data_IF_346321070262
#
_entry.id   IF_346321070262
#
_cell.length_a   1.000
_cell.length_b   1.000
_cell.length_c   1.000
_cell.angle_alpha   90.00
_cell.angle_beta   90.00
_cell.angle_gamma   90.00
#
_symmetry.space_group_name_H-M   'P 1'
#
loop_
_entity.id
_entity.type
_entity.pdbx_description
1 polymer ?
#
# COMPACT_ATOMS: atom_id res chain seq x y z
N UNK A 1 90.53 106.17 49.58
CA UNK A 1 91.18 104.61 49.97
C UNK A 1 90.89 103.63 48.65
N UNK A 2 90.99 103.55 47.53
CA UNK A 2 90.21 102.54 46.25
C UNK A 2 91.85 102.12 46.47
N UNK A 3 92.61 101.06 46.66
CA UNK A 3 93.52 100.29 46.24
C UNK A 3 93.96 99.36 46.68
N UNK A 4 92.77 98.21 46.16
CA UNK A 4 92.97 97.19 46.95
C UNK A 4 92.89 96.14 45.70
N UNK A 5 92.54 96.77 44.74
CA UNK A 5 93.05 95.47 42.87
C UNK A 5 93.33 96.55 42.09
N UNK A 6 94.16 96.06 41.30
CA UNK A 6 95.26 96.30 39.89
C UNK A 6 93.76 97.39 38.86
N UNK A 7 93.99 97.52 37.95
CA UNK A 7 93.96 97.95 36.55
C UNK A 7 93.20 96.74 36.00
N UNK A 8 94.23 95.74 35.89
CA UNK A 8 94.05 94.44 35.73
C UNK A 8 92.90 93.51 35.91
N UNK A 9 93.04 93.07 37.40
CA UNK A 9 91.79 92.72 38.42
C UNK A 9 90.40 93.14 38.25
N UNK A 10 90.47 94.49 37.53
CA UNK A 10 88.92 95.14 37.48
C UNK A 10 88.37 94.95 36.30
N UNK A 11 89.45 94.95 35.31
CA UNK A 11 89.34 94.83 33.68
C UNK A 11 88.83 93.37 33.42
N UNK A 12 89.26 92.31 34.18
CA UNK A 12 89.19 90.72 34.40
C UNK A 12 88.08 90.65 35.23
N UNK A 13 87.71 90.91 35.93
CA UNK A 13 86.26 91.10 36.92
C UNK A 13 85.16 91.37 35.67
N UNK A 14 85.00 92.72 35.36
CA UNK A 14 84.46 93.45 33.91
C UNK A 14 84.34 92.38 32.86
N UNK A 15 84.72 91.96 32.49
CA UNK A 15 84.89 90.93 31.28
C UNK A 15 84.14 89.46 32.13
N UNK A 16 84.33 89.10 33.12
CA UNK A 16 83.74 88.23 33.79
C UNK A 16 81.84 88.47 34.20
N UNK A 17 81.43 89.40 34.56
CA UNK A 17 80.51 89.81 34.24
C UNK A 17 79.90 89.90 32.63
N UNK A 18 80.78 90.40 32.15
CA UNK A 18 80.36 90.68 30.77
C UNK A 18 79.70 89.75 30.44
N UNK A 19 80.35 88.44 30.75
CA UNK A 19 80.33 86.89 29.89
C UNK A 19 79.15 85.91 30.44
N UNK A 20 79.35 86.87 31.80
CA UNK A 20 77.86 85.99 32.46
C UNK A 20 76.76 86.36 32.04
N UNK A 21 76.45 88.06 31.89
CA UNK A 21 75.09 88.73 31.14
C UNK A 21 74.74 87.92 29.58
N UNK A 22 76.03 87.96 28.83
CA UNK A 22 75.56 87.63 27.77
C UNK A 22 74.98 85.96 27.34
N UNK A 23 75.99 85.24 28.92
CA UNK A 23 75.60 83.53 28.22
C UNK A 23 73.70 83.56 29.30
N UNK A 24 73.52 85.02 30.25
CA UNK A 24 72.01 84.70 30.78
C UNK A 24 70.95 85.08 29.77
N UNK A 25 71.54 85.99 28.62
CA UNK A 25 70.85 86.48 27.98
C UNK A 25 70.24 85.16 26.42
N UNK A 26 71.64 84.47 26.49
CA UNK A 26 71.31 83.54 25.78
C UNK A 26 70.25 82.50 26.39
N UNK A 27 70.16 82.03 27.82
CA UNK A 27 69.58 81.10 28.24
C UNK A 27 68.43 81.63 28.65
N UNK A 28 67.87 83.13 29.00
CA UNK A 28 66.67 83.92 28.74
C UNK A 28 66.04 83.86 27.10
N UNK A 29 66.94 83.94 26.03
CA UNK A 29 66.32 83.77 25.00
C UNK A 29 65.47 82.36 24.47
N UNK A 30 66.30 81.22 25.33
CA UNK A 30 66.38 79.76 25.13
C UNK A 30 65.12 79.56 26.34
N UNK A 31 64.70 79.98 27.37
CA UNK A 31 63.70 80.15 27.74
C UNK A 31 62.20 80.90 27.48
N UNK A 32 62.68 81.55 26.00
CA UNK A 32 62.08 81.99 25.21
C UNK A 32 60.85 83.57 25.65
N UNK A 33 61.39 83.98 27.01
CA UNK A 33 60.83 85.27 27.94
C UNK A 33 61.34 86.29 26.96
N UNK A 34 60.99 87.08 25.79
CA UNK A 34 61.29 88.33 24.87
C UNK A 34 60.76 89.48 25.97
N UNK A 35 60.06 89.40 26.62
CA UNK A 35 59.99 90.53 27.62
C UNK A 35 61.23 91.23 28.65
N UNK A 36 61.91 89.83 29.45
CA UNK A 36 63.51 90.04 29.79
C UNK A 36 64.65 89.70 29.23
N UNK A 37 64.49 89.06 27.90
CA UNK A 37 65.29 89.38 26.87
C UNK A 37 65.59 90.60 26.57
N UNK A 38 64.90 91.59 26.01
CA UNK A 38 64.72 92.94 25.67
C UNK A 38 65.20 93.77 26.83
N UNK A 39 64.71 93.66 28.15
CA UNK A 39 65.52 94.06 29.36
C UNK A 39 67.01 93.66 29.53
N UNK A 40 67.51 92.82 29.33
CA UNK A 40 68.32 91.91 29.80
C UNK A 40 69.50 92.89 28.67
N UNK A 41 68.91 92.99 27.16
CA UNK A 41 69.81 94.15 26.16
C UNK A 41 70.25 95.50 26.44
N UNK A 42 68.71 96.16 27.04
CA UNK A 42 68.70 97.36 27.57
C UNK A 42 69.77 97.90 28.97
N UNK A 43 69.87 96.55 29.71
CA UNK A 43 70.92 96.68 30.81
C UNK A 43 72.02 96.18 30.71
N UNK A 44 72.27 95.12 29.67
CA UNK A 44 73.73 95.28 29.34
C UNK A 44 74.09 96.02 28.49
N UNK A 45 73.76 97.22 28.19
CA UNK A 45 74.28 98.68 26.97
C UNK A 45 74.52 99.33 28.17
N UNK A 46 74.15 99.46 29.94
CA UNK A 46 74.23 100.55 30.33
C UNK A 46 75.79 99.61 31.45
N UNK A 47 75.69 97.87 31.52
CA UNK A 47 76.84 97.72 31.72
C UNK A 47 78.31 98.04 31.31
N UNK A 48 77.94 98.24 29.91
CA UNK A 48 79.66 98.81 29.17
C UNK A 48 79.55 100.75 29.48
N UNK A 49 78.94 101.39 30.22
CA UNK A 49 79.00 102.70 30.65
C UNK A 49 79.20 102.68 32.34
N UNK A 50 79.85 101.62 32.86
CA UNK A 50 80.14 101.36 34.20
C UNK A 50 81.75 102.17 34.56
N UNK A 51 81.97 102.66 35.50
CA UNK A 51 83.38 103.06 35.55
C UNK A 51 83.84 101.97 36.47
N UNK A 52 85.06 102.43 36.24
CA UNK A 52 86.30 100.98 36.81
C UNK A 52 85.94 101.25 38.69
N UNK A 53 85.62 102.53 38.98
CA UNK A 53 85.44 102.47 40.54
C UNK A 53 84.29 102.15 40.83
N UNK A 54 83.18 101.90 40.41
CA UNK A 54 81.70 100.86 40.47
C UNK A 54 82.03 99.16 40.22
N UNK A 55 82.86 98.77 39.30
CA UNK A 55 83.26 97.65 39.12
C UNK A 55 84.61 97.17 40.26
N UNK A 56 85.01 97.64 40.85
CA UNK A 56 85.92 97.65 41.97
C UNK A 56 84.96 97.53 43.38
N UNK A 57 84.17 98.62 43.67
CA UNK A 57 83.08 98.41 44.71
C UNK A 57 82.04 97.12 44.37
N UNK A 58 82.03 96.88 43.49
CA UNK A 58 80.73 95.53 43.39
C UNK A 58 81.87 94.38 43.59
N UNK A 59 83.62 94.42 43.56
CA UNK A 59 84.15 93.54 43.92
C UNK A 59 84.71 93.17 45.42
N UNK A 60 84.51 94.33 45.75
CA UNK A 60 84.90 94.74 47.56
C UNK A 60 83.77 93.96 48.29
N UNK A 61 82.54 93.89 47.86
CA UNK A 61 81.30 93.10 48.39
C UNK A 61 81.33 91.88 48.30
N UNK A 62 82.01 90.91 47.59
CA UNK A 62 82.33 89.62 47.50
C UNK A 62 81.14 89.19 46.63
N UNK A 63 80.68 90.05 45.76
CA UNK A 63 80.14 89.57 44.75
C UNK A 63 80.63 88.27 43.56
N UNK A 64 80.56 87.06 43.46
CA UNK A 64 81.04 86.03 42.33
C UNK A 64 80.12 85.67 41.90
N UNK A 65 80.51 86.56 40.33
CA UNK A 65 79.89 85.91 38.80
C UNK A 65 80.30 84.98 38.68
N UNK A 66 81.82 84.21 38.87
CA UNK A 66 82.12 83.48 38.30
C UNK A 66 81.49 82.15 38.99
N UNK A 67 80.93 82.15 39.96
CA UNK A 67 80.17 80.80 40.72
C UNK A 67 78.64 80.65 40.04
N UNK A 68 78.05 82.28 39.88
CA UNK A 68 76.95 82.43 38.84
C UNK A 68 77.49 82.13 37.20
N UNK A 69 78.41 82.37 36.86
CA UNK A 69 78.91 81.74 35.44
C UNK A 69 78.97 80.15 35.31
N UNK A 70 79.59 80.11 36.08
CA UNK A 70 79.74 78.31 35.89
C UNK A 70 78.26 77.93 36.09
N UNK A 71 77.18 77.74 36.77
CA UNK A 71 76.04 77.43 37.26
C UNK A 71 75.16 77.68 36.06
N UNK A 72 75.36 79.12 35.33
CA UNK A 72 75.09 79.23 34.10
C UNK A 72 75.12 78.23 32.45
N UNK A 73 76.38 78.33 32.67
CA UNK A 73 77.41 77.30 31.98
C UNK A 73 76.73 76.03 31.90
N UNK A 74 76.75 75.31 33.10
CA UNK A 74 76.38 74.02 33.21
C UNK A 74 74.82 73.70 33.09
N UNK A 75 73.79 74.87 33.22
CA UNK A 75 72.75 74.90 32.39
C UNK A 75 72.40 74.66 30.84
N UNK A 76 73.18 75.84 30.39
CA UNK A 76 73.24 75.81 29.08
C UNK A 76 73.52 74.56 28.35
N UNK A 77 74.83 73.80 28.97
CA UNK A 77 75.02 72.20 28.15
C UNK A 77 73.72 71.50 28.83
N UNK A 78 73.14 71.74 29.69
CA UNK A 78 72.13 70.61 29.72
C UNK A 78 70.77 71.23 28.61
N UNK A 79 70.36 72.77 28.43
CA UNK A 79 69.54 73.32 27.86
C UNK A 79 70.19 73.07 26.42
N UNK A 80 71.07 73.18 26.15
CA UNK A 80 71.79 73.11 24.24
C UNK A 80 71.80 71.46 23.70
N UNK A 81 72.10 70.48 24.84
CA UNK A 81 72.22 69.36 24.24
C UNK A 81 70.78 68.57 24.19
N UNK A 82 69.98 68.13 22.66
CA UNK A 82 69.28 67.74 22.44
C UNK A 82 68.82 66.49 23.60
N UNK A 83 68.06 66.00 24.22
CA UNK A 83 68.19 64.97 25.05
C UNK A 83 68.10 64.08 24.79
N UNK A 84 69.07 63.68 23.73
CA UNK A 84 69.79 63.10 22.92
C UNK A 84 70.23 61.60 24.21
N UNK A 85 69.37 59.97 24.47
CA UNK A 85 69.73 59.05 25.38
C UNK A 85 68.92 58.98 26.38
N UNK A 86 67.58 59.65 26.59
CA UNK A 86 66.37 59.18 27.28
C UNK A 86 65.43 58.94 26.64
N UNK A 87 64.70 57.89 26.21
CA UNK A 87 63.92 57.30 24.91
C UNK A 87 62.31 57.93 25.41
N UNK A 88 62.50 59.05 26.05
CA UNK A 88 60.72 60.30 27.18
C UNK A 88 59.85 60.29 25.83
N UNK A 89 60.23 60.71 24.55
CA UNK A 89 59.38 61.14 24.04
C UNK A 89 58.28 59.94 24.01
N UNK A 90 57.37 60.40 25.10
CA UNK A 90 55.80 59.37 25.29
C UNK A 90 54.76 59.02 24.34
N UNK A 91 55.79 58.98 22.90
CA UNK A 91 54.34 58.37 22.09
C UNK A 91 53.95 57.36 22.36
N UNK A 92 52.82 57.25 21.75
CA UNK A 92 52.08 55.71 21.84
C UNK A 92 53.05 54.88 21.00
N UNK A 93 53.41 53.18 21.27
CA UNK A 93 53.87 52.59 20.95
C UNK A 93 53.54 51.91 20.05
N UNK A 94 52.12 51.52 19.82
CA UNK A 94 51.25 50.77 18.53
C UNK A 94 50.53 52.24 18.27
N UNK A 95 50.42 51.78 16.60
CA UNK A 95 49.54 52.58 15.44
C UNK A 95 48.66 52.77 15.93
N UNK A 96 48.22 54.08 15.28
CA UNK A 96 46.56 54.20 15.65
C UNK A 96 46.00 55.03 16.96
N UNK A 97 46.41 55.13 17.52
CA UNK A 97 46.68 56.42 18.96
C UNK A 97 47.29 57.53 18.29
N UNK A 98 46.02 58.95 19.02
CA UNK A 98 46.67 60.07 18.80
C UNK A 98 47.64 60.35 19.65
N UNK A 99 48.36 61.06 19.15
CA UNK A 99 49.56 62.38 19.87
C UNK A 99 49.46 63.05 20.81
N UNK A 100 49.73 62.89 21.30
CA UNK A 100 50.48 64.30 22.38
C UNK A 100 50.11 65.55 21.84
N UNK A 101 49.48 66.56 22.17
CA UNK A 101 49.38 67.67 21.99
C UNK A 101 50.55 68.50 22.09
N UNK A 102 51.79 69.23 21.44
CA UNK A 102 53.08 69.75 22.49
C UNK A 102 53.13 71.06 22.03
N UNK A 103 52.55 71.80 22.80
CA UNK A 103 52.88 73.37 22.46
C UNK A 103 54.21 74.15 22.16
N UNK A 104 54.56 75.17 22.29
CA UNK A 104 55.94 75.39 21.54
C UNK A 104 57.39 75.02 23.03
N UNK A 105 56.79 75.00 23.85
CA UNK A 105 58.21 74.36 24.74
C UNK A 105 58.52 72.60 24.23
N UNK A 106 57.71 71.79 23.17
CA UNK A 106 58.37 70.69 22.08
C UNK A 106 57.82 69.82 23.28
N UNK A 107 58.70 68.49 22.61
CA UNK A 107 58.09 67.26 23.71
C UNK A 107 58.98 66.76 24.20
N UNK A 108 60.44 67.82 24.23
CA UNK A 108 61.51 67.15 25.09
C UNK A 108 62.03 67.94 26.65
N UNK A 109 61.64 66.86 28.12
CA UNK A 109 61.96 67.06 29.14
C UNK A 109 63.73 67.20 29.03
N UNK A 110 64.41 68.41 29.92
CA UNK A 110 65.52 68.57 30.79
C UNK A 110 65.42 68.00 32.17
N UNK A 111 64.23 67.69 32.40
CA UNK A 111 64.30 66.41 33.50
C UNK A 111 64.61 67.09 34.74
N UNK A 112 65.14 66.34 35.50
CA UNK A 112 65.04 67.11 36.90
C UNK A 112 67.02 67.59 36.93
N UNK A 113 67.64 66.77 36.09
CA UNK A 113 68.97 67.84 35.90
C UNK A 113 68.78 69.34 35.55
N UNK A 114 67.98 69.41 34.15
CA UNK A 114 67.77 70.68 33.82
C UNK A 114 67.02 72.00 35.35
N UNK A 115 66.16 70.73 35.83
CA UNK A 115 65.46 71.76 36.83
C UNK A 115 65.92 72.40 37.56
N UNK A 116 67.39 71.14 38.38
CA UNK A 116 68.23 71.68 39.14
C UNK A 116 69.44 72.59 39.24
N UNK A 117 69.47 72.53 37.71
CA UNK A 117 70.24 73.29 37.21
C UNK A 117 69.70 74.77 37.24
N UNK A 118 68.35 74.72 36.56
CA UNK A 118 68.09 76.08 36.95
C UNK A 118 67.43 76.99 37.83
N UNK A 119 67.49 75.84 38.92
CA UNK A 119 67.37 76.04 40.75
C UNK A 119 68.47 76.59 41.31
N UNK A 120 69.78 76.15 40.50
CA UNK A 120 71.64 76.56 41.17
C UNK A 120 71.36 77.56 40.29
N UNK A 121 71.21 78.05 39.64
CA UNK A 121 71.72 79.60 38.87
C UNK A 121 70.57 80.71 39.71
N UNK A 122 69.16 80.46 39.96
CA UNK A 122 68.61 81.43 40.57
C UNK A 122 69.19 81.55 41.85
N UNK A 123 69.43 80.24 42.79
CA UNK A 123 69.97 80.34 44.29
C UNK A 123 71.55 80.95 44.34
N UNK A 124 71.97 80.72 43.35
CA UNK A 124 73.64 81.60 43.17
C UNK A 124 73.26 82.79 42.72
N UNK A 125 72.16 83.15 41.86
CA UNK A 125 72.05 84.44 41.57
C UNK A 125 71.31 85.31 43.00
N UNK A 126 70.35 85.18 43.39
CA UNK A 126 70.23 85.80 44.76
C UNK A 126 71.21 85.78 45.50
N UNK A 127 72.45 84.84 45.81
CA UNK A 127 73.26 84.76 46.27
C UNK A 127 74.21 86.07 45.99
N UNK A 128 74.56 86.22 44.61
CA UNK A 128 75.11 87.52 44.17
C UNK A 128 74.46 88.60 44.28
N UNK A 129 73.21 88.34 44.72
CA UNK A 129 72.79 89.63 44.93
C UNK A 129 72.26 90.39 45.88
N UNK A 130 72.57 89.73 46.85
CA UNK A 130 71.75 89.56 48.65
C UNK A 130 73.61 90.25 49.06
N UNK A 131 74.24 89.69 48.18
CA UNK A 131 76.07 90.34 48.06
C UNK A 131 75.98 92.25 47.78
N UNK A 132 75.78 92.09 46.42
CA UNK A 132 75.68 93.18 45.81
C UNK A 132 75.09 94.34 46.58
N UNK A 133 73.79 94.00 46.94
CA UNK A 133 72.82 94.90 47.55
C UNK A 133 72.89 95.62 48.88
N UNK A 134 74.00 95.18 49.52
CA UNK A 134 74.79 95.85 50.67
C UNK A 134 75.47 96.74 50.23
N UNK A 135 76.08 96.63 48.80
CA UNK A 135 76.66 97.82 48.36
C UNK A 135 75.72 99.24 47.65
N UNK A 136 74.36 99.12 47.27
CA UNK A 136 73.32 100.05 46.87
C UNK A 136 72.81 100.89 48.22
N UNK A 137 73.47 100.16 49.12
CA UNK A 137 72.98 101.34 50.37
C UNK A 137 73.78 102.41 51.21
N UNK A 138 74.75 102.65 50.10
CA UNK A 138 75.33 104.10 50.43
C UNK A 138 74.89 104.79 49.58
N UNK A 139 74.33 105.50 49.40
CA UNK A 139 74.12 107.10 49.52
C UNK A 139 72.98 107.53 49.20
N UNK A 140 72.61 108.23 50.56
CA UNK A 140 71.54 109.48 50.60
C UNK A 140 70.21 109.36 50.00
N UNK A 141 69.26 109.65 50.98
CA UNK A 141 67.68 110.39 50.04
C UNK A 141 68.05 111.74 50.48
N UNK A 142 68.00 112.45 49.22
CA UNK A 142 66.98 113.64 48.98
C UNK A 142 66.18 113.21 47.59
N UNK A 143 64.69 113.58 48.63
CA UNK A 143 63.56 114.29 48.04
C UNK A 143 63.47 113.45 46.67
N UNK A 144 62.05 112.49 46.70
CA UNK A 144 61.24 111.86 45.76
C UNK A 144 61.49 112.09 44.28
N UNK A 145 61.41 110.79 43.78
CA UNK A 145 61.45 109.82 42.98
C UNK A 145 62.55 109.21 42.57
N UNK A 146 63.63 108.78 42.69
CA UNK A 146 64.83 108.19 42.48
C UNK A 146 65.47 106.52 43.19
N UNK A 147 64.73 105.69 42.17
CA UNK A 147 65.89 104.56 42.67
C UNK A 147 67.05 104.88 42.40
N UNK A 148 68.73 103.97 43.31
CA UNK A 148 70.01 104.46 43.44
C UNK A 148 70.37 103.77 42.18
N UNK A 149 71.33 104.91 41.38
CA UNK A 149 71.40 104.98 39.78
C UNK A 149 73.12 104.09 40.18
N UNK A 150 73.30 103.52 40.89
CA UNK A 150 74.72 103.26 40.71
C UNK A 150 74.41 101.94 39.87
N UNK A 151 75.63 102.17 39.42
CA UNK A 151 75.46 100.60 37.94
C UNK A 151 75.90 99.24 38.61
N UNK A 152 76.27 98.92 39.62
CA UNK A 152 75.87 98.20 40.45
C UNK A 152 74.84 97.61 41.16
N UNK A 153 73.99 98.29 41.35
CA UNK A 153 72.29 97.86 41.72
C UNK A 153 71.90 97.52 40.12
N UNK A 154 72.09 97.99 39.04
CA UNK A 154 71.88 97.57 37.67
C UNK A 154 72.09 96.29 37.46
N UNK A 155 73.35 96.07 37.90
CA UNK A 155 73.68 94.50 37.17
C UNK A 155 73.39 93.27 38.27
N UNK A 156 73.53 93.51 39.65
CA UNK A 156 73.13 92.66 40.40
C UNK A 156 71.26 92.27 39.92
N UNK A 157 70.65 93.51 39.82
CA UNK A 157 69.29 93.31 39.92
C UNK A 157 68.86 92.44 37.96
N UNK A 158 69.70 92.98 37.34
CA UNK A 158 69.43 92.23 36.09
C UNK A 158 69.94 90.86 36.13
N UNK A 159 70.70 90.62 36.36
CA UNK A 159 71.41 89.29 36.97
C UNK A 159 70.64 87.97 37.64
N UNK A 160 69.68 88.82 38.71
CA UNK A 160 68.62 88.03 39.53
C UNK A 160 67.34 87.66 38.64
N UNK A 161 66.73 88.58 38.01
CA UNK A 161 65.80 88.87 36.76
C UNK A 161 66.10 87.77 35.73
N UNK A 162 67.19 87.89 35.11
CA UNK A 162 67.47 86.86 34.08
C UNK A 162 67.50 85.14 34.68
N UNK A 163 67.97 85.08 35.95
CA UNK A 163 68.01 84.17 36.68
C UNK A 163 66.65 83.70 37.10
N UNK A 164 65.95 84.32 37.17
CA UNK A 164 64.30 84.07 37.37
C UNK A 164 63.42 83.45 36.12
N UNK A 165 63.41 84.52 35.66
CA UNK A 165 63.12 83.80 34.00
C UNK A 165 63.34 82.79 33.46
N UNK A 166 64.67 82.31 34.03
CA UNK A 166 65.17 81.37 33.49
C UNK A 166 64.94 80.23 33.77
N UNK A 167 64.44 79.77 35.75
CA UNK A 167 64.33 79.00 36.37
C UNK A 167 62.46 78.93 36.13
N UNK A 168 61.41 80.34 35.67
CA UNK A 168 60.71 80.35 35.32
C UNK A 168 60.09 79.17 34.42
N UNK A 169 60.70 79.87 33.09
CA UNK A 169 60.47 79.30 31.70
C UNK A 169 61.02 78.02 31.75
N UNK A 170 62.05 76.78 32.42
CA UNK A 170 62.33 76.01 32.52
C UNK A 170 61.11 75.18 32.98
N UNK A 171 60.94 75.64 34.49
CA UNK A 171 59.61 75.11 35.27
C UNK A 171 58.40 75.33 34.80
N UNK A 172 57.88 76.25 33.77
CA UNK A 172 57.14 76.63 33.10
C UNK A 172 56.84 75.06 31.72
N UNK A 173 57.55 75.30 30.93
CA UNK A 173 57.73 74.15 29.96
C UNK A 173 58.22 72.83 30.41
N UNK A 174 58.65 72.42 31.26
CA UNK A 174 58.47 71.09 31.93
C UNK A 174 56.82 70.34 32.37
N UNK A 175 56.29 71.66 33.16
CA UNK A 175 55.11 71.48 33.73
C UNK A 175 54.16 71.18 32.39
N UNK A 176 54.17 72.24 31.22
CA UNK A 176 53.19 72.40 30.08
C UNK A 176 53.75 71.10 29.16
N UNK A 177 54.90 70.64 28.87
CA UNK A 177 55.23 69.38 28.41
C UNK A 177 54.41 67.82 29.42
N UNK A 178 54.08 67.65 30.81
CA UNK A 178 53.64 67.01 31.59
C UNK A 178 52.00 67.20 31.24
N UNK A 179 52.08 68.38 31.15
CA UNK A 179 50.38 68.42 30.76
C UNK A 179 50.42 68.15 29.63
N UNK A 180 50.74 68.04 28.57
CA UNK A 180 50.64 67.44 27.66
C UNK A 180 50.49 66.22 27.05
N UNK A 181 51.25 65.53 27.89
CA UNK A 181 51.75 63.77 28.25
C UNK A 181 50.05 63.49 28.99
N UNK A 182 49.86 64.05 29.92
CA UNK A 182 49.09 63.68 30.39
C UNK A 182 47.66 64.07 29.78
N UNK A 183 47.08 65.27 28.53
CA UNK A 183 45.99 64.87 27.92
C UNK A 183 46.12 63.90 26.90
N UNK A 184 47.61 63.87 26.46
CA UNK A 184 47.16 62.69 25.52
C UNK A 184 46.76 61.20 25.91
N UNK A 185 47.77 61.12 27.46
CA UNK A 185 47.23 59.76 27.91
C UNK A 185 45.71 59.83 27.93
N UNK A 186 44.74 60.71 28.71
CA UNK A 186 43.30 60.60 28.77
C UNK A 186 42.52 60.62 26.89
N UNK A 187 43.43 61.31 25.90
CA UNK A 187 42.90 61.11 24.83
C UNK A 187 43.13 59.54 24.18
N UNK A 188 43.94 59.11 24.54
CA UNK A 188 44.06 57.52 24.34
C UNK A 188 43.34 56.26 24.63
N UNK A 189 43.27 56.70 26.41
CA UNK A 189 42.03 56.42 27.18
C UNK A 189 41.05 56.52 26.27
N UNK A 190 40.18 57.73 26.02
CA UNK A 190 38.89 58.32 25.00
C UNK A 190 38.82 57.13 23.98
N UNK A 191 39.88 57.01 23.26
CA UNK A 191 40.21 55.91 21.73
C UNK A 191 39.96 54.65 22.53
N UNK A 192 40.79 54.57 23.10
CA UNK A 192 39.75 52.71 23.92
C UNK A 192 39.07 52.27 24.06
N UNK A 193 38.03 53.63 24.67
CA UNK A 193 37.05 53.30 25.15
C UNK A 193 35.92 53.34 24.30
N UNK A 194 36.43 54.29 22.99
CA UNK A 194 34.99 54.50 21.78
C UNK A 194 35.56 53.16 21.02
N UNK A 195 37.07 52.97 20.76
CA UNK A 195 36.94 51.52 20.22
C UNK A 195 36.39 49.79 20.97
N UNK A 196 36.53 49.96 22.37
CA UNK A 196 35.88 49.06 23.02
C UNK A 196 34.32 49.11 23.08
N UNK A 197 34.08 49.87 23.18
CA UNK A 197 32.15 50.03 22.61
C UNK A 197 31.89 50.15 21.37
N UNK A 198 32.83 49.97 20.19
CA UNK A 198 32.12 49.53 18.75
C UNK A 198 32.81 48.44 18.86
N UNK A 199 33.98 47.85 19.35
CA UNK A 199 33.71 46.16 19.59
C UNK A 199 32.56 45.76 20.21
N UNK A 200 32.10 45.99 21.28
CA UNK A 200 30.90 45.34 22.05
C UNK A 200 29.61 45.78 20.83
N UNK A 201 29.54 46.64 20.43
CA UNK A 201 28.41 46.71 19.11
C UNK A 201 28.14 45.89 18.35
N UNK A 202 29.50 45.73 17.67
CA UNK A 202 29.94 44.70 16.57
C UNK A 202 29.79 42.97 16.97
N UNK A 203 29.50 43.06 18.60
CA UNK A 203 29.97 41.71 19.20
C UNK A 203 28.58 41.46 19.60
N UNK A 204 27.58 42.34 19.55
CA UNK A 204 26.40 42.33 19.95
C UNK A 204 25.38 42.28 18.82
N UNK A 205 25.85 42.73 17.64
CA UNK A 205 25.05 42.75 16.10
C UNK A 205 25.54 41.44 15.72
N UNK A 206 26.85 40.59 15.57
CA UNK A 206 26.98 39.10 15.50
C UNK A 206 25.72 38.30 16.27
N UNK A 207 25.75 38.36 17.72
CA UNK A 207 25.15 37.88 18.55
C UNK A 207 23.98 37.75 18.11
N UNK A 208 23.35 38.71 17.66
CA UNK A 208 21.81 39.29 16.84
C UNK A 208 22.05 38.49 15.87
N UNK A 209 22.80 38.02 14.70
CA UNK A 209 22.89 37.68 13.76
C UNK A 209 22.54 36.32 13.84
N UNK A 210 23.44 35.79 14.56
CA UNK A 210 23.52 34.36 15.09
C UNK A 210 21.97 33.49 15.73
N UNK A 211 21.61 34.65 16.26
CA UNK A 211 20.67 33.85 17.30
C UNK A 211 19.39 34.14 15.85
N UNK A 212 19.16 35.04 15.23
CA UNK A 212 17.92 34.98 14.13
C UNK A 212 18.46 33.84 13.12
N UNK A 213 19.83 33.86 12.25
CA UNK A 213 19.74 32.91 11.77
C UNK A 213 19.67 31.20 12.48
N UNK A 214 19.91 30.98 13.38
CA UNK A 214 19.67 29.73 14.21
C UNK A 214 17.47 29.47 14.23
N UNK A 215 17.44 30.75 14.41
CA UNK A 215 15.86 30.53 14.60
C UNK A 215 15.32 30.12 12.74
N UNK A 216 15.71 30.88 11.94
CA UNK A 216 15.50 30.52 10.59
C UNK A 216 15.66 29.34 10.53
N UNK A 217 16.82 28.83 10.43
CA UNK A 217 17.19 27.38 9.96
C UNK A 217 16.17 26.65 10.99
N UNK A 218 15.81 26.54 12.13
CA UNK A 218 15.13 25.66 12.86
C UNK A 218 13.63 25.66 12.22
N UNK A 219 13.05 27.27 11.67
CA UNK A 219 11.67 27.35 11.10
C UNK A 219 11.93 26.49 10.19
N UNK A 220 12.83 26.58 8.81
CA UNK A 220 13.15 25.39 7.73
C UNK A 220 13.23 24.32 7.85
N UNK A 221 13.55 23.47 8.74
CA UNK A 221 13.80 22.35 9.14
C UNK A 221 12.55 21.85 9.86
N UNK A 222 11.81 22.53 10.80
CA UNK A 222 10.48 21.93 11.48
C UNK A 222 9.45 21.92 10.09
N UNK A 223 9.07 22.99 9.14
CA UNK A 223 8.21 23.11 7.60
C UNK A 223 8.59 22.26 6.77
N UNK A 224 10.14 22.00 6.86
CA UNK A 224 10.37 20.51 5.75
C UNK A 224 10.04 19.45 6.46
N UNK A 225 10.22 19.12 7.71
CA UNK A 225 9.61 17.71 8.42
C UNK A 225 8.21 17.57 8.60
N UNK A 226 7.60 18.66 8.93
CA UNK A 226 5.77 18.97 8.46
C UNK A 226 5.59 18.53 6.92
N UNK A 227 6.12 18.77 6.22
CA UNK A 227 5.87 18.95 4.85
C UNK A 227 6.13 17.21 4.39
N UNK A 228 7.20 16.36 4.60
CA UNK A 228 7.58 15.39 4.63
C UNK A 228 6.70 14.46 4.77
N UNK A 229 6.47 14.67 5.98
CA UNK A 229 5.38 14.09 7.48
C UNK A 229 3.79 14.19 6.80
N UNK A 230 3.40 14.85 5.97
CA UNK A 230 2.04 15.10 5.35
C UNK A 230 1.74 14.24 4.21
N UNK A 231 3.38 14.39 3.41
CA UNK A 231 3.52 13.65 2.54
C UNK A 231 3.47 11.95 2.36
N UNK A 232 3.97 12.02 3.35
CA UNK A 232 4.05 10.35 3.70
C UNK A 232 2.79 9.97 4.44
N UNK A 233 1.66 10.83 5.38
CA UNK A 233 0.35 10.73 5.52
C UNK A 233 -0.57 10.24 4.57
N UNK A 234 -0.23 10.99 2.93
CA UNK A 234 -1.24 11.34 2.02
C UNK A 234 -1.07 9.94 1.01
N UNK A 235 0.66 9.22 1.23
CA UNK A 235 0.62 8.31 0.69
C UNK A 235 0.21 7.06 0.90
N UNK A 236 0.43 7.45 2.36
CA UNK A 236 0.08 6.25 3.04
C UNK A 236 -1.63 5.60 3.18
N UNK A 237 -2.43 6.76 3.36
CA UNK A 237 -3.69 6.52 3.06
C UNK A 237 -4.15 6.60 1.33
N UNK A 238 -3.38 6.65 0.39
CA UNK A 238 -3.68 6.29 -0.73
C UNK A 238 -3.36 4.41 -1.29
N UNK A 239 -2.53 4.32 -0.92
CA UNK A 239 -2.31 3.12 -0.39
C UNK A 239 -2.76 2.17 -0.18
N UNK A 240 -3.33 2.53 1.43
CA UNK A 240 -4.40 1.90 1.72
C UNK A 240 -5.81 1.69 0.89
N UNK A 241 -6.21 3.05 0.39
CA UNK A 241 -7.30 2.82 -0.32
C UNK A 241 -7.72 1.95 -1.68
N UNK A 242 -6.18 1.82 -2.61
CA UNK A 242 -5.85 0.99 -3.31
C UNK A 242 -5.82 -0.22 -2.70
N UNK A 243 -5.85 -0.88 -1.71
CA UNK A 243 -5.42 -1.73 -1.08
C UNK A 243 -7.21 -2.47 -1.33
N UNK A 244 -7.93 -1.72 -0.32
CA UNK A 244 -9.15 -1.70 0.03
C UNK A 244 -10.08 -1.91 -1.77
N UNK A 245 -9.76 -1.02 -2.69
CA UNK A 245 -10.59 -1.52 -3.54
C UNK A 245 -10.17 -2.46 -4.25
N UNK A 246 -8.82 -3.29 -4.65
CA UNK A 246 -7.98 -4.32 -4.87
C UNK A 246 -8.90 -5.47 -4.06
N UNK A 247 -9.22 -6.07 -3.03
CA UNK A 247 -10.12 -6.18 -1.94
C UNK A 247 -11.26 -6.71 -2.48
N UNK A 248 -12.23 -5.49 -2.24
CA UNK A 248 -13.49 -5.58 -2.73
C UNK A 248 -13.89 -6.41 -4.48
N UNK A 249 -13.11 -5.80 -5.63
CA UNK A 249 -12.87 -6.18 -6.47
C UNK A 249 -12.55 -7.64 -6.60
N UNK A 250 -11.23 -8.13 -5.79
CA UNK A 250 -11.48 -9.72 -5.93
C UNK A 250 -12.65 -10.26 -5.23
N UNK A 251 -13.01 -9.50 -4.08
CA UNK A 251 -14.03 -10.76 -3.55
C UNK A 251 -15.81 -10.41 -4.34
N UNK A 252 -15.86 -9.78 -5.37
CA UNK A 252 -16.79 -9.49 -6.27
C UNK A 252 -16.60 -10.61 -7.01
N UNK A 253 -15.05 -10.61 -8.13
CA UNK A 253 -14.57 -11.70 -8.69
C UNK A 253 -15.27 -13.00 -8.09
N UNK A 254 -14.65 -13.73 -6.78
CA UNK A 254 -15.48 -14.43 -6.13
C UNK A 254 -16.79 -14.95 -6.19
N UNK A 255 -17.66 -14.10 -5.18
CA UNK A 255 -18.83 -14.05 -5.16
C UNK A 255 -19.49 -14.35 -7.18
N UNK A 256 -18.98 -13.91 -7.80
CA UNK A 256 -19.88 -13.91 -9.23
C UNK A 256 -19.19 -15.73 -10.24
N UNK A 257 -17.95 -16.25 -9.49
CA UNK A 257 -17.48 -16.85 -9.87
C UNK A 257 -18.65 -17.87 -9.14
N UNK A 258 -18.76 -17.95 -7.50
CA UNK A 258 -19.40 -18.62 -7.02
C UNK A 258 -20.97 -19.12 -7.13
N UNK A 259 -21.44 -17.59 -7.77
CA UNK A 259 -22.76 -17.62 -7.93
C UNK A 259 -23.05 -18.39 -9.51
N UNK A 260 -21.77 -18.33 -10.70
CA UNK A 260 -22.03 -19.21 -11.72
C UNK A 260 -22.48 -20.45 -11.78
N UNK A 261 -21.54 -20.95 -10.80
CA UNK A 261 -20.77 -22.53 -10.74
C UNK A 261 -22.37 -22.87 -9.89
N UNK A 262 -22.76 -22.09 -8.81
CA UNK A 262 -24.24 -22.73 -8.32
C UNK A 262 -25.20 -22.59 -9.32
N UNK A 263 -25.28 -21.70 -10.42
CA UNK A 263 -26.13 -22.01 -11.54
C UNK A 263 -26.07 -23.23 -12.48
N UNK A 264 -24.89 -23.73 -12.88
CA UNK A 264 -24.36 -24.68 -13.21
C UNK A 264 -24.63 -26.20 -12.83
N UNK A 265 -25.00 -25.94 -11.43
CA UNK A 265 -24.99 -26.92 -11.00
C UNK A 265 -26.11 -27.33 -10.78
N UNK A 266 -26.95 -26.31 -10.64
CA UNK A 266 -28.68 -26.49 -10.63
C UNK A 266 -29.16 -26.69 -12.07
N UNK A 267 -28.33 -26.14 -13.06
CA UNK A 267 -29.12 -26.68 -14.50
C UNK A 267 -28.53 -28.56 -14.81
N UNK A 268 -27.48 -28.66 -14.30
CA UNK A 268 -27.12 -30.10 -14.05
C UNK A 268 -27.99 -31.28 -13.42
N UNK A 269 -28.13 -30.83 -12.73
CA UNK A 269 -29.12 -31.24 -11.59
C UNK A 269 -30.81 -31.48 -12.17
N UNK A 270 -31.22 -30.57 -12.96
CA UNK A 270 -32.21 -30.63 -13.88
C UNK A 270 -32.35 -31.11 -15.03
N UNK A 271 -31.04 -31.24 -15.56
CA UNK A 271 -31.08 -31.97 -16.76
C UNK A 271 -30.89 -33.22 -16.46
N UNK A 272 -30.28 -33.93 -15.67
CA UNK A 272 -30.21 -35.03 -14.99
C UNK A 272 -31.24 -35.66 -14.46
N UNK A 273 -32.24 -35.11 -13.65
CA UNK A 273 -33.56 -34.74 -13.67
C UNK A 273 -34.48 -35.36 -14.71
N UNK A 274 -34.56 -34.89 -15.61
CA UNK A 274 -35.38 -34.62 -16.87
C UNK A 274 -34.93 -35.76 -17.63
N UNK A 275 -33.62 -36.14 -18.18
CA UNK A 275 -32.93 -37.16 -18.39
C UNK A 275 -33.92 -38.78 -17.37
N UNK A 276 -34.02 -38.56 -15.92
CA UNK A 276 -34.26 -40.28 -15.62
C UNK A 276 -35.75 -40.01 -15.98
N UNK A 277 -36.59 -39.22 -15.63
CA UNK A 277 -38.25 -38.55 -16.07
C UNK A 277 -38.21 -39.65 -17.63
N UNK A 278 -37.65 -39.25 -18.33
CA UNK A 278 -37.27 -39.62 -19.61
C UNK A 278 -36.97 -41.19 -20.05
N UNK A 279 -35.95 -41.54 -19.30
CA UNK A 279 -36.02 -43.31 -19.28
C UNK A 279 -37.01 -43.53 -18.63
N UNK A 280 -37.74 -43.11 -17.10
CA UNK A 280 -38.81 -43.85 -17.25
C UNK A 280 -40.25 -43.76 -17.61
N UNK A 281 -40.75 -42.86 -18.49
CA UNK A 281 -41.41 -42.90 -19.41
C UNK A 281 -41.78 -43.91 -20.30
N UNK A 282 -39.86 -43.69 -21.01
CA UNK A 282 -39.51 -45.17 -21.82
C UNK A 282 -39.96 -46.34 -21.48
N UNK A 283 -39.01 -46.65 -20.11
CA UNK A 283 -39.67 -48.12 -19.80
C UNK A 283 -41.12 -48.34 -19.38
N UNK A 284 -42.00 -47.75 -19.30
CA UNK A 284 -43.17 -47.74 -19.05
C UNK A 284 -44.04 -47.72 -20.18
N UNK A 285 -43.61 -47.17 -21.07
CA UNK A 285 -44.20 -47.26 -22.53
C UNK A 285 -44.01 -48.64 -22.98
N UNK A 286 -42.49 -49.13 -22.72
CA UNK A 286 -42.18 -50.63 -23.41
C UNK A 286 -43.33 -51.39 -22.37
N UNK A 287 -42.93 -51.54 -21.46
CA UNK A 287 -44.01 -52.56 -20.60
C UNK A 287 -45.38 -52.60 -21.07
N UNK A 288 -46.11 -51.24 -21.14
CA UNK A 288 -47.46 -51.23 -21.86
C UNK A 288 -47.44 -51.91 -22.86
N UNK A 289 -46.85 -51.54 -23.87
CA UNK A 289 -46.27 -52.52 -25.05
C UNK A 289 -46.22 -54.06 -24.96
N UNK A 290 -45.36 -54.21 -24.45
CA UNK A 290 -45.08 -55.97 -24.19
C UNK A 290 -46.24 -56.40 -23.34
N UNK A 291 -47.19 -55.78 -22.21
CA UNK A 291 -48.54 -56.22 -21.85
C UNK A 291 -49.69 -56.56 -22.88
N UNK A 292 -49.48 -55.53 -23.70
CA UNK A 292 -50.40 -55.45 -24.99
C UNK A 292 -50.40 -56.72 -25.78
N UNK A 293 -49.01 -56.69 -26.36
CA UNK A 293 -48.63 -58.40 -27.20
C UNK A 293 -48.85 -59.32 -26.98
N UNK A 294 -48.57 -59.73 -25.37
CA UNK A 294 -48.68 -60.51 -24.52
C UNK A 294 -50.47 -60.96 -24.43
N UNK A 295 -51.23 -59.79 -24.11
CA UNK A 295 -52.74 -60.35 -24.10
C UNK A 295 -53.40 -60.45 -25.57
N UNK A 296 -52.72 -60.01 -25.99
CA UNK A 296 -53.09 -60.28 -27.98
C UNK A 296 -52.65 -61.85 -28.39
N UNK A 297 -51.44 -62.26 -27.59
CA UNK A 297 -51.47 -63.44 -27.78
C UNK A 297 -52.45 -64.30 -27.33
N UNK A 298 -52.75 -63.89 -25.83
CA UNK A 298 -53.81 -65.11 -24.88
C UNK A 298 -54.99 -65.27 -25.90
N UNK A 299 -55.97 -63.60 -26.44
CA UNK A 299 -57.13 -64.01 -26.64
C UNK A 299 -56.92 -64.77 -28.36
N UNK A 300 -55.59 -64.84 -29.36
CA UNK A 300 -55.35 -65.29 -30.24
C UNK A 300 -55.53 -66.50 -30.11
N UNK A 301 -54.96 -67.24 -29.21
CA UNK A 301 -54.64 -68.62 -28.44
C UNK A 301 -55.70 -68.97 -28.26
N UNK A 302 -56.97 -68.28 -27.69
CA UNK A 302 -58.46 -68.43 -26.87
C UNK A 302 -59.06 -68.61 -28.23
N UNK A 303 -59.13 -67.75 -29.06
CA UNK A 303 -59.92 -67.43 -30.10
C UNK A 303 -59.76 -68.97 -30.67
N UNK A 304 -58.11 -69.77 -31.00
CA UNK A 304 -58.16 -70.89 -31.85
C UNK A 304 -58.57 -71.98 -30.82
N UNK A 305 -58.24 -72.06 -29.78
CA UNK A 305 -59.02 -73.27 -28.62
C UNK A 305 -60.82 -73.05 -28.92
N UNK A 306 -61.14 -72.05 -28.89
CA UNK A 306 -62.67 -72.31 -29.65
C UNK A 306 -63.17 -72.93 -30.47
N UNK A 307 -62.16 -71.98 -31.85
CA UNK A 307 -62.67 -72.67 -33.04
C UNK A 307 -62.14 -74.07 -33.11
N UNK A 308 -61.02 -74.89 -32.75
CA UNK A 308 -60.91 -75.89 -32.71
C UNK A 308 -62.43 -77.20 -31.64
N UNK A 309 -62.62 -76.81 -30.45
CA UNK A 309 -63.62 -77.21 -29.66
C UNK A 309 -64.80 -77.05 -30.46
N UNK A 310 -65.12 -75.94 -31.30
CA UNK A 310 -66.33 -75.43 -32.28
C UNK A 310 -66.33 -76.86 -33.12
N UNK A 311 -65.42 -77.30 -33.88
CA UNK A 311 -65.09 -77.95 -35.06
C UNK A 311 -65.10 -79.37 -34.26
N UNK A 312 -64.57 -79.50 -33.29
CA UNK A 312 -64.61 -81.21 -33.07
C UNK A 312 -66.06 -81.75 -31.97
N UNK A 313 -67.07 -80.37 -31.81
CA UNK A 313 -68.13 -80.81 -31.36
C UNK A 313 -69.19 -80.63 -32.95
N UNK A 314 -69.52 -80.04 -33.71
CA UNK A 314 -69.15 -80.27 -35.16
C UNK A 314 -69.28 -81.58 -35.42
N UNK A 315 -68.31 -82.05 -36.15
CA UNK A 315 -67.53 -83.50 -36.07
C UNK A 315 -68.26 -84.61 -34.94
N UNK A 316 -68.32 -84.08 -33.74
CA UNK A 316 -68.99 -85.11 -33.11
C UNK A 316 -70.41 -85.29 -33.54
N UNK A 317 -71.13 -84.14 -33.77
CA UNK A 317 -72.63 -84.49 -34.36
C UNK A 317 -73.07 -84.39 -35.44
N UNK A 318 -72.03 -84.87 -36.62
CA UNK A 318 -71.87 -85.01 -37.58
C UNK A 318 -71.92 -86.82 -37.91
N UNK A 319 -71.16 -87.20 -36.68
CA UNK A 319 -70.82 -88.55 -36.52
C UNK A 319 -72.25 -89.07 -35.77
N UNK A 320 -72.98 -88.58 -34.63
CA UNK A 320 -74.17 -89.23 -34.16
C UNK A 320 -75.14 -89.29 -35.38
N UNK A 321 -75.35 -88.01 -36.21
CA UNK A 321 -75.93 -88.02 -37.33
C UNK A 321 -76.12 -89.05 -38.22
N UNK A 322 -74.85 -89.68 -38.76
CA UNK A 322 -74.55 -90.40 -39.45
C UNK A 322 -74.88 -91.95 -38.85
N UNK A 323 -74.94 -92.03 -37.45
CA UNK A 323 -74.66 -93.46 -37.06
C UNK A 323 -76.32 -93.45 -36.71
N UNK A 324 -76.88 -92.52 -36.65
CA UNK A 324 -78.36 -92.41 -36.48
C UNK A 324 -79.35 -93.11 -37.69
N UNK A 325 -78.79 -92.06 -38.98
CA UNK A 325 -79.15 -92.27 -40.23
C UNK A 325 -78.49 -94.04 -40.60
N UNK A 326 -77.69 -94.77 -40.33
CA UNK A 326 -77.48 -96.11 -40.29
C UNK A 326 -78.25 -97.08 -39.53
N UNK A 327 -78.05 -96.54 -38.50
CA UNK A 327 -79.21 -97.46 -37.46
C UNK A 327 -80.71 -97.48 -37.99
N UNK A 328 -80.93 -96.02 -38.46
CA UNK A 328 -82.52 -95.90 -39.27
C UNK A 328 -82.59 -96.96 -40.49
N UNK A 329 -81.56 -96.87 -41.37
CA UNK A 329 -81.21 -97.64 -42.41
C UNK A 329 -81.92 -99.30 -42.27
N UNK A 330 -80.71 -99.87 -41.08
CA UNK A 330 -81.11 -100.96 -40.82
C UNK A 330 -82.57 -101.33 -40.09
N UNK A 331 -83.05 -100.77 -39.32
CA UNK A 331 -84.30 -101.28 -39.17
C UNK A 331 -85.07 -100.76 -40.17
N UNK A 332 -85.42 -100.38 -41.24
CA UNK A 332 -86.48 -100.34 -42.31
C UNK A 332 -85.81 -101.94 -43.06
N UNK A 333 -84.56 -101.93 -43.32
CA UNK A 333 -84.26 -103.44 -44.09
C UNK A 333 -84.81 -104.38 -43.23
N UNK A 334 -84.79 -104.20 -42.04
CA UNK A 334 -84.91 -105.84 -41.07
C UNK A 334 -86.85 -105.84 -41.06
N UNK A 335 -87.72 -103.97 -41.09
CA UNK A 335 -88.86 -104.66 -41.38
C UNK A 335 -89.18 -104.92 -42.17
N UNK A 336 -88.74 -104.08 -43.94
CA UNK A 336 -88.94 -104.86 -44.83
C UNK A 336 -88.90 -106.48 -45.34
N UNK A 337 -87.55 -107.07 -44.89
CA UNK A 337 -87.56 -108.33 -44.27
C UNK A 337 -88.57 -109.18 -44.04
N UNK A 338 -88.68 -108.65 -42.90
CA UNK A 338 -90.09 -109.20 -41.48
C UNK A 338 -91.11 -108.83 -42.08
N UNK A 339 -91.53 -108.16 -42.92
CA UNK A 339 -92.44 -107.89 -43.92
C UNK A 339 -93.08 -109.18 -44.95
N UNK A 340 -91.79 -109.29 -45.76
CA UNK A 340 -91.52 -110.27 -46.72
C UNK A 340 -91.49 -111.21 -46.50
N UNK A 341 -91.08 -112.13 -45.03
CA UNK A 341 -91.61 -112.84 -44.04
C UNK A 341 -92.73 -113.31 -43.90
N UNK A 342 -93.34 -111.99 -43.34
CA UNK A 342 -94.94 -112.33 -43.01
C UNK A 342 -95.80 -112.44 -44.08
N UNK A 343 -95.70 -111.79 -45.49
CA UNK A 343 -96.37 -112.31 -46.49
C UNK A 343 -96.24 -113.96 -47.13
N UNK A 344 -94.89 -114.25 -47.06
CA UNK A 344 -94.42 -115.69 -47.72
C UNK A 344 -95.51 -116.35 -46.89
N UNK A 345 -95.09 -116.17 -45.39
CA UNK A 345 -96.05 -117.58 -44.27
C UNK A 345 -97.62 -117.06 -44.46
N UNK A 346 -98.12 -115.72 -44.70
CA UNK A 346 -99.47 -115.78 -44.62
C UNK A 346 -99.90 -116.40 -46.24
N UNK A 347 -99.26 -116.48 -47.05
CA UNK A 347 -99.38 -116.95 -48.39
C UNK A 347 -99.28 -118.53 -48.65
N UNK A 348 -98.00 -119.70 -47.87
CA UNK A 348 -98.26 -120.70 -47.23
C UNK A 348 -99.71 -121.02 -46.74
N UNK A 349 -99.90 -120.28 -45.70
CA UNK A 349 -101.34 -120.49 -44.42
C UNK A 349 -102.32 -120.44 -45.38
N UNK A 350 -102.83 -119.67 -46.25
CA UNK A 350 -103.88 -119.21 -47.27
C UNK A 350 -103.67 -120.51 -48.23
N UNK A 351 -102.61 -121.41 -48.91
CA UNK A 351 -102.27 -122.56 -49.86
C UNK A 351 -103.11 -123.51 -48.79
N UNK A 352 -102.56 -123.58 -47.43
CA UNK A 352 -102.69 -125.17 -46.51
C UNK A 352 -104.22 -124.77 -46.21
N UNK A 353 -104.82 -123.89 -45.95
CA UNK A 353 -105.99 -123.73 -45.59
C UNK A 353 -106.91 -124.41 -46.87
N UNK A 354 -106.51 -123.77 -47.84
CA UNK A 354 -107.44 -124.50 -49.65
C UNK A 354 -107.30 -125.64 -49.80
N UNK A 355 -106.32 -125.99 -49.39
CA UNK A 355 -105.39 -127.91 -49.46
C UNK A 355 -106.28 -128.59 -48.39
N UNK A 356 -106.86 -128.09 -47.44
CA UNK A 356 -107.34 -128.95 -46.12
C UNK A 356 -109.34 -128.56 -46.42
N UNK A 357 -109.18 -127.41 -47.49
CA UNK A 357 -110.92 -127.29 -47.50
C UNK A 357 -111.21 -128.67 -48.04
N UNK A 358 -112.53 -128.96 -48.01
CA UNK A 358 -113.54 -130.06 -48.75
C UNK A 358 -114.58 -128.88 -50.08
N UNK A 359 -114.51 -127.93 -50.30
CA UNK A 359 -115.08 -127.22 -50.96
C UNK A 359 -114.18 -126.67 -52.07
N UNK A 360 -114.79 -127.51 -53.04
CA UNK A 360 -114.08 -127.45 -54.40
C UNK A 360 -113.96 -126.35 -55.11
N UNK A 361 -113.53 -125.44 -54.65
CA UNK A 361 -113.53 -123.84 -55.03
C UNK A 361 -111.76 -123.58 -54.72
N UNK A 362 -110.98 -123.81 -54.91
CA UNK A 362 -109.82 -123.52 -55.10
C UNK A 362 -109.19 -122.23 -55.28
N UNK A 363 -108.74 -120.92 -55.00
CA UNK A 363 -108.58 -119.66 -55.25
C UNK A 363 -107.75 -120.09 -56.67
N UNK A 364 -108.28 -119.57 -57.84
CA UNK A 364 -107.14 -119.89 -59.16
C UNK A 364 -106.47 -119.72 -59.33
N UNK A 365 -105.83 -118.53 -58.57
CA UNK A 365 -103.89 -119.01 -58.48
C UNK A 365 -103.06 -119.48 -57.77
N UNK A 366 -103.98 -120.39 -56.99
CA UNK A 366 -102.95 -121.59 -56.67
C UNK A 366 -102.97 -122.61 -57.18
N UNK A 367 -104.18 -123.19 -57.87
CA UNK A 367 -104.30 -123.97 -59.22
C UNK A 367 -102.93 -123.75 -60.28
N UNK A 368 -102.43 -121.94 -60.59
CA UNK A 368 -101.64 -121.90 -62.09
C UNK A 368 -99.91 -121.85 -61.50
N UNK A 369 -99.22 -122.36 -62.99
CA UNK A 369 -98.23 -122.88 -62.48
C UNK A 369 -97.32 -121.03 -62.38
N UNK A 370 -96.07 -121.02 -61.85
CA UNK A 370 -95.54 -119.57 -61.58
C UNK A 370 -95.10 -118.37 -63.19
N UNK A 371 -95.26 -117.38 -63.37
CA UNK A 371 -95.08 -116.41 -62.04
C UNK A 371 -96.04 -116.26 -61.58
N UNK A 372 -97.64 -116.00 -62.32
CA UNK A 372 -98.73 -115.73 -61.57
C UNK A 372 -99.74 -116.84 -60.54
N UNK A 373 -99.24 -117.99 -60.45
CA UNK A 373 -99.47 -118.81 -59.84
C UNK A 373 -98.64 -119.54 -58.75
N UNK A 374 -99.51 -120.01 -57.61
CA UNK A 374 -98.58 -120.83 -56.39
C UNK A 374 -98.97 -122.66 -56.49
N UNK A 375 -99.29 -123.12 -57.56
CA UNK A 375 -99.55 -124.53 -57.44
C UNK A 375 -97.63 -125.43 -57.27
N UNK A 376 -96.90 -124.44 -57.66
CA UNK A 376 -95.29 -125.51 -57.36
C UNK A 376 -95.60 -124.87 -55.67
N UNK A 377 -95.47 -124.08 -55.32
CA UNK A 377 -95.76 -124.15 -53.72
C UNK A 377 -96.84 -124.78 -52.95
N UNK A 378 -97.88 -124.74 -53.46
CA UNK A 378 -99.02 -126.16 -52.78
C UNK A 378 -98.39 -127.07 -53.32
N UNK A 379 -97.64 -127.71 -54.08
CA UNK A 379 -96.92 -129.12 -54.22
C UNK A 379 -95.75 -129.25 -53.27
N UNK A 380 -94.96 -128.06 -53.02
CA UNK A 380 -94.54 -128.18 -51.88
C UNK A 380 -94.70 -128.54 -50.12
N UNK A 381 -95.81 -127.41 -50.23
CA UNK A 381 -96.42 -127.89 -48.99
C UNK A 381 -96.99 -129.63 -48.64
N UNK A 382 -97.61 -129.58 -49.71
CA UNK A 382 -98.16 -130.98 -49.57
C UNK A 382 -97.01 -132.21 -49.21
N UNK A 383 -95.85 -131.85 -50.36
CA UNK A 383 -94.34 -132.80 -50.02
C UNK A 383 -93.94 -132.87 -48.66
N UNK A 384 -94.15 -131.55 -47.96
CA UNK A 384 -93.30 -131.10 -46.63
C UNK A 384 -94.57 -132.01 -45.58
N UNK A 385 -95.46 -131.55 -45.58
CA UNK A 385 -96.59 -132.35 -44.70
C UNK A 385 -96.39 -134.08 -44.82
N UNK A 386 -96.30 -134.76 -46.12
CA UNK A 386 -96.45 -135.95 -46.23
C UNK A 386 -94.90 -136.70 -45.75
N UNK A 387 -93.74 -135.71 -46.13
CA UNK A 387 -92.76 -136.16 -45.32
C UNK A 387 -92.12 -136.43 -43.53
N UNK A 388 -92.76 -134.82 -43.71
CA UNK A 388 -93.35 -134.65 -41.68
C UNK A 388 -94.12 -135.81 -41.12
N UNK A 389 -95.47 -136.04 -41.79
CA UNK A 389 -95.89 -137.11 -41.16
C UNK A 389 -95.18 -138.92 -41.19
N UNK A 390 -94.20 -139.08 -42.71
CA UNK A 390 -93.75 -140.08 -42.77
C UNK A 390 -92.56 -140.36 -41.49
N UNK A 391 -91.79 -138.95 -41.05
CA UNK A 391 -90.98 -139.06 -40.40
C UNK A 391 -91.34 -138.78 -38.63
N UNK A 392 -92.74 -138.60 -38.49
CA UNK A 392 -93.71 -139.30 -37.72
C UNK A 392 -94.48 -140.45 -37.58
N UNK A 393 -93.90 -141.23 -38.69
CA UNK A 393 -94.15 -143.14 -38.74
C UNK A 393 -95.41 -143.02 -38.96
N UNK A 394 -96.33 -142.24 -39.59
CA UNK A 394 -97.50 -142.55 -40.05
C UNK A 394 -97.47 -143.16 -41.15
N UNK A 395 -98.86 -143.38 -41.57
CA UNK A 395 -98.97 -144.19 -42.93
C UNK A 395 -99.12 -143.23 -43.89
N UNK A 396 -98.54 -143.09 -44.80
CA UNK A 396 -98.66 -142.04 -45.88
C UNK A 396 -99.08 -142.63 -47.32
N UNK A 397 -99.26 -144.12 -47.38
CA UNK A 397 -99.14 -145.04 -48.75
C UNK A 397 -100.59 -143.86 -49.47
N UNK A 398 -101.42 -143.44 -48.79
CA UNK A 398 -102.60 -143.15 -49.61
C UNK A 398 -102.51 -141.58 -49.80
N UNK A 399 -101.68 -140.70 -49.28
CA UNK A 399 -101.20 -139.67 -49.69
C UNK A 399 -100.48 -139.59 -50.40
N UNK A 400 -99.21 -140.10 -50.32
CA UNK A 400 -98.13 -140.32 -51.27
C UNK A 400 -98.71 -140.77 -52.95
N UNK A 401 -99.54 -142.07 -53.04
CA UNK A 401 -100.52 -142.11 -54.39
C UNK A 401 -101.14 -141.09 -55.19
N UNK A 402 -102.21 -140.05 -54.14
CA UNK A 402 -102.47 -139.07 -54.49
C UNK A 402 -101.44 -137.87 -54.51
N UNK A 403 -100.26 -137.41 -53.86
CA UNK A 403 -99.12 -137.10 -54.34
C UNK A 403 -98.69 -136.91 -55.74
N UNK A 404 -98.41 -138.74 -56.08
CA UNK A 404 -97.75 -138.88 -57.51
C UNK A 404 -98.74 -139.12 -58.64
N UNK A 405 -100.65 -138.75 -58.82
CA UNK A 405 -101.45 -139.00 -59.20
C UNK A 405 -101.29 -137.37 -59.82
N UNK A 406 -101.07 -136.66 -58.59
CA UNK A 406 -101.05 -135.14 -59.13
C UNK A 406 -99.87 -134.35 -59.66
N UNK A 407 -98.82 -134.90 -59.87
CA UNK A 407 -97.40 -134.87 -60.48
C UNK A 407 -97.94 -135.12 -61.96
N UNK A 408 -98.75 -136.28 -61.70
CA UNK A 408 -98.57 -136.55 -63.38
C UNK A 408 -99.48 -135.89 -63.89
N UNK A 409 -100.92 -135.35 -63.38
CA UNK A 409 -101.51 -134.21 -63.82
C UNK A 409 -101.28 -133.03 -64.00
N UNK A 410 -99.65 -132.66 -63.32
CA UNK A 410 -99.03 -131.40 -63.38
C UNK A 410 -98.20 -131.53 -64.11
N UNK A 411 -97.45 -132.33 -64.95
CA UNK A 411 -96.47 -133.15 -66.10
C UNK A 411 -97.47 -133.32 -67.38
N UNK A 412 -99.04 -133.26 -67.26
CA UNK A 412 -99.99 -133.07 -68.36
C UNK A 412 -100.60 -131.85 -68.57
N UNK A 413 -100.15 -130.67 -67.72
CA UNK A 413 -100.82 -129.27 -68.20
C UNK A 413 -101.96 -129.67 -67.38
N UNK A 414 -102.50 -130.48 -66.69
CA UNK A 414 -103.90 -130.74 -65.91
C UNK A 414 -103.72 -130.13 -64.40
N UNK A 415 -103.78 -128.21 -64.32
CA UNK A 415 -103.20 -127.82 -63.07
C UNK A 415 -104.70 -127.93 -61.80
N UNK A 416 -105.51 -127.94 -62.51
CA UNK A 416 -106.63 -128.11 -61.68
C UNK A 416 -106.78 -129.23 -61.10
N UNK A 417 -106.54 -130.73 -62.28
CA UNK A 417 -107.05 -131.76 -61.41
C UNK A 417 -105.84 -131.88 -60.68
N UNK A 418 -104.80 -131.57 -60.68
CA UNK A 418 -103.16 -131.51 -59.73
C UNK A 418 -103.76 -131.35 -58.84
N UNK A 419 -104.08 -129.47 -58.29
CA UNK A 419 -104.30 -129.18 -57.28
C UNK A 419 -105.10 -130.09 -56.93
N UNK A 420 -106.48 -130.62 -57.53
CA UNK A 420 -107.25 -131.14 -56.30
C UNK A 420 -106.99 -132.47 -55.65
N UNK A 421 -106.16 -133.50 -56.41
CA UNK A 421 -105.24 -134.18 -56.38
C UNK A 421 -104.12 -134.16 -55.10
N UNK A 422 -103.69 -132.93 -55.14
CA UNK A 422 -102.78 -132.42 -54.04
C UNK A 422 -104.24 -131.93 -52.68
N UNK A 423 -105.18 -131.43 -53.04
CA UNK A 423 -105.88 -131.44 -51.81
C UNK A 423 -105.97 -133.27 -51.22
N UNK A 424 -106.70 -133.99 -51.87
CA UNK A 424 -107.05 -135.33 -51.58
C UNK A 424 -105.63 -135.55 -50.98
N UNK A 425 -104.60 -135.44 -51.45
CA UNK A 425 -103.11 -136.08 -50.83
C UNK A 425 -102.72 -135.33 -49.48
N UNK A 426 -102.81 -133.81 -49.41
CA UNK A 426 -102.80 -133.14 -48.17
C UNK A 426 -103.71 -133.53 -46.83
N UNK A 427 -105.67 -133.92 -47.12
CA UNK A 427 -105.96 -134.79 -46.50
C UNK A 427 -105.92 -135.55 -45.73
N UNK A 428 -105.48 -136.31 -46.94
CA UNK A 428 -105.12 -138.33 -45.71
C UNK A 428 -103.52 -137.79 -45.59
N UNK A 429 -102.57 -137.26 -45.82
CA UNK A 429 -101.31 -136.46 -44.82
C UNK A 429 -101.69 -135.48 -43.44
N UNK A 430 -103.05 -135.42 -43.53
CA UNK A 430 -103.41 -134.62 -42.29
C UNK A 430 -104.35 -135.17 -41.19
N UNK A 431 -104.48 -136.44 -41.51
CA UNK A 431 -105.43 -137.38 -40.97
C UNK A 431 -104.43 -137.85 -39.72
#
# INVERSE_FOLDING_TARGET
MLSRYTRMEISDYRESIRQTFLLGHELVSAANNPTVEKLLEQRLQMLDKASDADIARLKSYGADFNQLHEAMLSLREIVRVPAAADGRKRTPLSSGFPEADYSFCGSEHKGAAGLLAAQTVIIVAKGVWSLGDRGCDQVLVVLGEGGNTSLVCIIVDTVLTAAEAIYEGVTFCENDIDSAEINGSYRRLDHIHSDLQSLQGSSDSSQTAIVNNNNSNKSDIVNAENGNRDTIIANDNADKNAIILNDNTNRDTIVGNDNANKIAIINNDNDNKNAIIANDNANKTAIVLNDNANRDTIVNNDNVNRSLIITNDNANRDAVIANDNTNRNLIIANDNTNRDLIISNALHLAIEQSLSSNSGTAMAFFELPAPNGYIDLARSIVRQTIDNMRAAGQNVFQAESFYTQALNALSSGQYKDAFHRLQQSYQEASK
#
